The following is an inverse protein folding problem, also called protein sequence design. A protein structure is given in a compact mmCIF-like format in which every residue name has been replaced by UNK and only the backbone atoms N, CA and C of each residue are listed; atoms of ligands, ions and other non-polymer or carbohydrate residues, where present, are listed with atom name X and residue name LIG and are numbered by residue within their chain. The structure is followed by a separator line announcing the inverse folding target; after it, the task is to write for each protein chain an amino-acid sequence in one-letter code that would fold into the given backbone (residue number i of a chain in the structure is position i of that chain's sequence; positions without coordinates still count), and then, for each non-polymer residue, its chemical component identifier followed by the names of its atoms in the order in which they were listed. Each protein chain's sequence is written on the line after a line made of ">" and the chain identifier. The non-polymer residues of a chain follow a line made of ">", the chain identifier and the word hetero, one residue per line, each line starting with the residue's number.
data_IF_740521230793
#
_entry.id   IF_740521230793
#
_cell.length_a   1.000
_cell.length_b   1.000
_cell.length_c   1.000
_cell.angle_alpha   90.00
_cell.angle_beta   90.00
_cell.angle_gamma   90.00
#
_symmetry.space_group_name_H-M   'P 1'
#
loop_
_entity.id
_entity.type
_entity.pdbx_description
1 polymer ?
#
# COMPACT_ATOMS: atom_id res chain seq x y z
N UNK A 1 30.49 -7.08 -20.48
CA UNK A 1 30.52 -7.23 -19.16
C UNK A 1 28.73 -7.44 -18.64
N UNK A 2 28.53 -8.57 -18.39
CA UNK A 2 26.95 -8.32 -17.48
C UNK A 2 26.94 -7.30 -16.76
N UNK A 3 25.92 -6.62 -16.18
CA UNK A 3 26.03 -5.74 -15.09
C UNK A 3 25.30 -6.57 -14.07
N UNK A 4 25.65 -6.18 -12.40
CA UNK A 4 25.84 -7.13 -11.76
C UNK A 4 23.82 -7.25 -11.03
N UNK A 5 23.70 -8.18 -10.95
CA UNK A 5 22.16 -8.37 -10.88
C UNK A 5 21.81 -8.01 -9.30
N UNK A 6 22.83 -7.97 -8.50
CA UNK A 6 22.24 -7.40 -7.20
C UNK A 6 21.92 -6.18 -7.37
N UNK A 7 20.83 -5.41 -6.03
CA UNK A 7 20.25 -4.31 -6.41
C UNK A 7 21.67 -3.78 -5.66
N UNK A 8 20.87 -2.21 -5.70
CA UNK A 8 21.80 -1.10 -5.25
C UNK A 8 21.89 -1.04 -3.58
N UNK A 9 22.80 -1.26 -3.20
CA UNK A 9 22.74 -1.37 -1.58
C UNK A 9 21.84 0.13 -1.55
N UNK A 10 21.02 -0.47 0.10
CA UNK A 10 19.66 0.59 0.28
C UNK A 10 20.82 1.89 1.09
N UNK A 11 20.48 3.08 0.40
CA UNK A 11 20.16 4.15 0.93
C UNK A 11 21.62 4.44 0.58
N UNK A 12 22.83 3.86 -0.44
CA UNK A 12 23.56 4.81 -1.44
C UNK A 12 22.85 5.52 -2.31
N UNK A 13 21.81 4.93 -3.97
CA UNK A 13 21.82 5.84 -4.41
C UNK A 13 21.54 7.26 -4.37
N UNK A 14 21.49 8.12 -5.29
CA UNK A 14 21.59 9.42 -5.10
C UNK A 14 20.22 10.15 -4.70
N UNK A 15 20.18 11.69 -4.76
CA UNK A 15 18.68 11.95 -4.29
C UNK A 15 17.50 11.20 -4.46
N UNK A 16 17.19 10.68 -3.94
CA UNK A 16 15.39 10.32 -4.33
C UNK A 16 14.57 11.07 -5.34
N UNK A 17 14.16 10.74 -6.28
CA UNK A 17 12.97 11.40 -6.97
C UNK A 17 11.67 11.45 -6.70
N UNK A 18 10.99 12.20 -6.78
CA UNK A 18 9.39 12.32 -6.86
C UNK A 18 8.93 10.62 -7.10
N UNK A 19 8.10 10.32 -5.73
CA UNK A 19 7.28 8.95 -6.53
C UNK A 19 8.36 7.54 -5.96
N UNK A 20 9.26 7.81 -6.05
CA UNK A 20 10.21 6.88 -5.79
C UNK A 20 11.05 6.48 -3.82
N UNK A 21 9.78 7.34 -3.22
CA UNK A 21 10.02 6.98 -1.72
C UNK A 21 9.03 7.27 -1.15
N UNK A 22 8.40 6.63 -0.19
CA UNK A 22 7.61 7.02 0.69
C UNK A 22 7.91 7.60 2.29
N UNK A 23 7.25 8.09 3.17
CA UNK A 23 7.36 8.40 4.72
C UNK A 23 7.00 7.44 5.52
N UNK A 24 7.32 6.97 6.94
CA UNK A 24 6.20 6.16 7.53
C UNK A 24 7.38 6.74 9.07
N UNK A 25 6.26 6.47 9.76
CA UNK A 25 5.91 7.02 11.36
C UNK A 25 6.58 5.58 11.86
N UNK A 26 7.73 6.34 13.04
CA UNK A 26 8.44 5.25 13.96
C UNK A 26 7.28 3.95 14.71
N UNK A 27 6.21 4.67 14.68
CA UNK A 27 5.09 4.26 15.93
C UNK A 27 4.36 3.65 14.75
N UNK A 28 4.36 3.61 13.71
CA UNK A 28 4.31 2.29 12.13
C UNK A 28 4.72 1.10 12.27
N UNK A 29 5.84 1.42 12.17
CA UNK A 29 7.13 0.40 12.18
C UNK A 29 7.05 -0.32 13.29
N UNK A 30 6.54 -0.42 14.31
CA UNK A 30 6.48 -1.10 15.47
C UNK A 30 5.04 -1.74 15.28
N UNK A 31 3.93 -0.95 14.96
CA UNK A 31 2.69 -1.79 15.08
C UNK A 31 3.01 -2.50 13.45
N UNK A 32 3.87 -2.38 12.75
CA UNK A 32 4.36 -3.33 11.38
C UNK A 32 4.94 -4.78 11.32
N UNK A 33 5.82 -4.54 12.85
CA UNK A 33 6.23 -5.55 13.04
C UNK A 33 5.29 -6.52 14.04
N UNK A 34 4.85 -6.06 14.97
CA UNK A 34 3.63 -7.02 15.47
C UNK A 34 2.76 -7.31 14.61
N UNK A 35 2.32 -6.99 13.14
CA UNK A 35 1.78 -7.34 12.55
C UNK A 35 2.28 -8.47 11.66
N UNK A 36 3.70 -8.34 11.43
CA UNK A 36 4.31 -9.41 10.71
C UNK A 36 4.00 -10.68 11.82
N UNK A 37 4.43 -10.31 13.32
CA UNK A 37 4.33 -11.63 13.60
C UNK A 37 2.95 -12.17 13.74
N UNK A 38 1.85 -11.53 13.98
CA UNK A 38 0.47 -11.86 14.23
C UNK A 38 -0.22 -12.59 12.38
N UNK A 39 0.04 -11.56 11.79
CA UNK A 39 -0.43 -12.07 10.21
C UNK A 39 0.31 -11.55 9.53
N UNK A 40 1.47 -12.38 8.84
CA UNK A 40 2.47 -12.05 8.07
C UNK A 40 2.31 -11.69 6.66
N UNK A 41 1.09 -12.93 5.97
CA UNK A 41 0.68 -12.66 4.46
C UNK A 41 -0.03 -10.83 4.38
N UNK A 42 -0.82 -10.18 5.87
CA UNK A 42 -1.60 -9.15 5.95
C UNK A 42 -0.26 -7.94 5.49
N UNK A 43 0.91 -8.48 6.50
CA UNK A 43 1.78 -7.47 6.15
C UNK A 43 2.14 -7.68 5.28
N UNK A 44 2.62 -8.84 4.36
CA UNK A 44 3.09 -8.53 3.36
C UNK A 44 2.35 -7.86 2.06
N UNK A 45 1.46 -8.57 2.01
CA UNK A 45 0.11 -7.42 1.09
C UNK A 45 0.49 -5.93 1.27
N UNK A 46 0.78 -4.96 2.56
CA UNK A 46 0.92 -3.90 3.10
C UNK A 46 2.12 -3.17 2.65
N UNK A 47 3.28 -4.10 2.41
CA UNK A 47 4.40 -3.56 1.71
C UNK A 47 4.35 -3.21 0.30
N UNK A 48 3.38 -4.01 -0.26
CA UNK A 48 3.62 -4.25 -1.38
C UNK A 48 2.40 -3.25 -2.09
N UNK A 49 1.10 -2.87 -1.21
CA UNK A 49 0.39 -1.89 -1.76
C UNK A 49 1.60 -0.42 -1.46
N UNK A 50 2.04 -0.23 -0.28
CA UNK A 50 2.77 0.90 0.22
C UNK A 50 3.55 1.03 -0.92
N UNK A 51 4.27 -0.16 -1.62
CA UNK A 51 5.70 0.42 -2.72
C UNK A 51 4.84 0.96 -4.11
N UNK A 52 3.52 0.65 -3.94
CA UNK A 52 2.90 1.00 -4.86
C UNK A 52 2.03 1.95 -4.98
N UNK A 53 1.85 2.72 -4.17
CA UNK A 53 0.60 3.35 -3.79
C UNK A 53 1.12 4.93 -4.45
N UNK A 54 0.17 5.22 -5.23
CA UNK A 54 0.23 7.08 -5.96
C UNK A 54 0.52 8.26 -4.84
N UNK A 55 -0.41 8.88 -5.32
CA UNK A 55 -0.36 10.38 -4.30
C UNK A 55 -1.01 10.49 -3.52
N UNK A 56 -2.28 9.97 -3.65
CA UNK A 56 -3.26 9.71 -2.26
C UNK A 56 -3.35 8.88 -1.91
N UNK A 57 -2.33 8.01 -1.84
CA UNK A 57 -2.16 6.96 -1.00
C UNK A 57 -2.62 5.65 -1.38
N UNK A 58 -3.45 5.85 -2.76
CA UNK A 58 -4.33 5.03 -3.26
C UNK A 58 -3.69 4.04 -4.31
N UNK A 59 -4.27 2.30 -4.55
CA UNK A 59 -3.82 1.21 -4.91
C UNK A 59 -4.50 1.00 -5.98
N UNK A 60 -4.84 1.20 -7.24
CA UNK A 60 -5.92 0.81 -8.04
C UNK A 60 -5.87 -0.67 -8.97
N UNK A 61 -6.45 -1.75 -8.31
CA UNK A 61 -5.24 -2.90 -8.74
C UNK A 61 -6.06 -4.35 -8.44
N UNK A 62 -6.59 -5.29 -9.52
CA UNK A 62 -6.98 -6.38 -8.83
C UNK A 62 -6.49 -7.13 -8.00
N UNK A 63 -7.62 -8.25 -7.25
CA UNK A 63 -7.06 -9.23 -6.12
C UNK A 63 -6.11 -10.05 -7.04
N UNK A 64 -6.55 -10.51 -8.03
CA UNK A 64 -5.48 -11.63 -9.01
C UNK A 64 -4.04 -10.80 -9.25
N UNK A 65 -3.69 -9.42 -9.50
CA UNK A 65 -2.49 -8.72 -9.36
C UNK A 65 -1.85 -9.28 -8.09
N UNK A 66 -2.62 -8.71 -7.43
CA UNK A 66 -2.17 -9.06 -5.83
C UNK A 66 -1.76 -10.25 -5.31
N UNK A 67 -2.32 -11.24 -6.18
CA UNK A 67 -1.94 -12.97 -5.47
C UNK A 67 -0.28 -13.14 -6.88
N UNK A 68 -0.59 -12.72 -7.55
CA UNK A 68 0.98 -12.78 -8.82
C UNK A 68 1.83 -12.11 -7.81
N UNK A 69 1.71 -10.86 -7.53
CA UNK A 69 3.15 -9.93 -6.64
C UNK A 69 3.32 -10.77 -5.88
N UNK A 70 2.32 -11.68 -5.12
CA UNK A 70 2.86 -12.07 -3.45
C UNK A 70 2.62 -13.42 -3.77
N UNK A 71 2.60 -14.07 -4.69
CA UNK A 71 3.22 -15.57 -5.11
C UNK A 71 1.89 -16.17 -4.32
N UNK A 72 0.71 -16.02 -4.02
CA UNK A 72 -0.39 -16.83 -3.36
C UNK A 72 -1.84 -16.49 -4.35
N UNK A 73 -2.69 -17.34 -3.16
CA UNK A 73 -4.05 -17.58 -3.97
C UNK A 73 -4.66 -16.40 -3.84
N UNK A 74 -5.62 -16.23 -4.57
CA UNK A 74 -6.85 -15.00 -4.14
C UNK A 74 -7.20 -15.38 -3.08
N UNK A 75 -7.60 -16.31 -2.65
CA UNK A 75 -7.76 -16.32 -0.95
C UNK A 75 -7.08 -15.76 0.17
N UNK A 76 -6.10 -16.51 -0.02
CA UNK A 76 -5.12 -16.09 0.39
C UNK A 76 -4.96 -14.49 0.67
N UNK A 77 -4.92 -13.45 -0.39
CA UNK A 77 -5.17 -12.31 -0.95
C UNK A 77 -6.53 -11.72 -0.21
N UNK A 78 -7.43 -12.38 -0.60
CA UNK A 78 -9.13 -11.81 -0.02
C UNK A 78 -8.75 -12.11 1.77
N UNK A 79 -8.06 -12.75 2.31
CA UNK A 79 -8.33 -13.07 3.92
C UNK A 79 -6.91 -11.92 4.55
N UNK A 80 -5.70 -11.46 3.55
CA UNK A 80 -5.35 -10.33 3.84
C UNK A 80 -5.92 -8.95 3.84
N UNK A 81 -6.31 -9.04 3.09
CA UNK A 81 -7.47 -7.50 3.27
C UNK A 81 -8.01 -7.46 4.02
N UNK A 82 -8.82 -8.19 4.45
CA UNK A 82 -9.94 -8.30 5.21
C UNK A 82 -8.86 -8.02 6.80
N UNK A 83 -7.95 -8.73 7.00
CA UNK A 83 -6.92 -8.65 8.00
C UNK A 83 -6.98 -6.63 8.03
N UNK A 84 -6.39 -6.36 7.07
CA UNK A 84 -5.78 -5.16 7.13
C UNK A 84 -6.95 -3.69 7.20
N UNK A 85 -8.07 -4.65 6.79
CA UNK A 85 -9.15 -3.68 6.89
C UNK A 85 -9.58 -3.59 8.18
N UNK A 86 -9.97 -5.07 9.01
CA UNK A 86 -9.94 -4.87 10.44
C UNK A 86 -9.16 -3.79 11.07
N UNK A 87 -7.85 -3.82 10.87
CA UNK A 87 -7.01 -3.40 11.80
C UNK A 87 -7.03 -2.39 11.71
N UNK A 88 -7.44 -1.12 10.15
CA UNK A 88 -7.14 0.07 9.81
C UNK A 88 -6.16 0.14 9.28
N UNK A 89 -5.18 -0.61 8.42
CA UNK A 89 -4.53 -0.42 7.53
C UNK A 89 -4.51 0.22 6.82
N UNK A 90 -5.71 -0.33 5.74
CA UNK A 90 -5.85 0.39 4.79
C UNK A 90 -7.53 0.54 4.67
N UNK A 91 -7.97 0.94 3.51
CA UNK A 91 -9.74 1.13 3.36
C UNK A 91 -9.57 0.59 1.83
N UNK A 92 -10.73 -0.20 1.69
CA UNK A 92 -11.38 -0.45 0.29
C UNK A 92 -12.34 0.13 -0.79
N UNK A 93 -12.04 0.45 -1.90
CA UNK A 93 -12.88 1.54 -2.34
C UNK A 93 -13.37 0.63 -3.62
N UNK A 94 -14.40 0.14 -3.67
CA UNK A 94 -14.90 -0.63 -5.03
C UNK A 94 -15.42 0.53 -6.19
N UNK A 95 -14.55 0.21 -7.13
CA UNK A 95 -14.81 0.74 -8.33
C UNK A 95 -15.67 0.35 -9.13
N UNK A 96 -16.97 1.41 -9.47
CA UNK A 96 -18.01 0.88 -10.86
C UNK A 96 -17.00 0.79 -12.09
N UNK A 97 -18.28 -0.82 -12.65
CA UNK A 97 -17.63 -0.79 -13.81
C UNK A 97 -17.35 -2.19 -13.94
N UNK A 98 -17.41 -3.26 -14.94
CA UNK A 98 -17.03 -4.75 -14.80
C UNK A 98 -15.94 -4.85 -14.30
N UNK A 99 -16.07 -6.10 -13.69
CA UNK A 99 -14.56 -6.75 -13.02
C UNK A 99 -13.94 -6.51 -11.78
N UNK A 100 -13.43 -7.07 -11.16
CA UNK A 100 -13.24 -7.02 -9.35
C UNK A 100 -11.68 -6.13 -8.94
N UNK A 101 -11.78 -4.52 -10.06
CA UNK A 101 -10.77 -4.06 -9.39
C UNK A 101 -11.48 -2.88 -8.55
N UNK A 102 -10.24 -2.88 -7.26
CA UNK A 102 -10.72 -2.16 -6.10
C UNK A 102 -9.41 -0.88 -5.97
N UNK A 103 -9.61 0.30 -5.33
CA UNK A 103 -9.06 0.84 -5.17
C UNK A 103 -8.13 0.50 -3.21
N UNK A 104 -7.15 0.59 -3.31
CA UNK A 104 -6.48 0.34 -1.60
C UNK A 104 -6.02 1.67 -1.13
N UNK A 105 -6.74 1.82 -0.01
CA UNK A 105 -5.81 3.27 0.23
C UNK A 105 -5.48 3.05 1.89
N UNK A 106 -3.89 3.59 1.77
CA UNK A 106 -3.24 3.32 3.11
C UNK A 106 -3.53 3.99 3.35
N UNK A 107 -3.88 3.92 4.97
CA UNK A 107 -3.90 4.95 6.05
C UNK A 107 -2.43 5.63 6.20
N UNK A 108 -2.62 6.94 6.41
CA UNK A 108 -1.83 7.80 6.18
C UNK A 108 -0.98 8.14 7.28
N UNK A 109 -1.31 7.32 8.69
CA UNK A 109 -0.57 7.07 9.78
C UNK A 109 0.22 6.14 9.56
N UNK A 110 0.43 5.23 8.33
CA UNK A 110 1.29 4.21 8.00
C UNK A 110 2.52 4.42 7.58
N UNK A 111 1.93 5.30 6.24
CA UNK A 111 2.73 6.43 5.11
C UNK A 111 2.10 6.89 4.38
N UNK A 112 3.13 8.06 3.75
CA UNK A 112 2.71 9.02 2.55
C UNK A 112 3.81 8.95 1.75
N UNK A 113 3.25 9.38 0.53
CA UNK A 113 4.15 9.42 -0.40
C UNK A 113 4.24 10.77 -1.12
N UNK A 114 3.96 11.78 -0.42
CA UNK A 114 4.24 13.19 -0.77
C UNK A 114 4.32 13.82 0.79
N UNK A 115 5.10 15.44 0.30
CA UNK A 115 5.18 16.43 1.44
C UNK A 115 3.99 15.98 2.75
N UNK A 116 4.35 15.90 3.79
CA UNK A 116 3.23 16.35 5.20
C UNK A 116 2.16 17.02 4.99
N UNK A 117 2.29 18.25 4.14
CA UNK A 117 1.43 19.45 4.05
C UNK A 117 0.70 19.53 3.42
N UNK A 118 0.61 18.31 2.11
CA UNK A 118 0.06 17.69 1.48
C UNK A 118 -1.21 16.54 1.62
N UNK A 119 -0.74 16.14 2.62
CA UNK A 119 -1.08 15.09 3.00
C UNK A 119 -3.33 14.91 3.41
N UNK A 120 -2.91 16.23 3.81
CA UNK A 120 -4.34 16.41 4.38
C UNK A 120 -5.37 16.54 3.15
N UNK A 121 -4.74 17.12 1.73
CA UNK A 121 -5.42 16.71 0.58
C UNK A 121 -5.79 15.35 0.01
N UNK A 122 -4.62 14.79 0.35
CA UNK A 122 -5.02 13.24 0.27
C UNK A 122 -6.01 12.57 0.55
N UNK A 123 -5.93 12.83 2.21
CA UNK A 123 -6.72 11.77 3.00
C UNK A 123 -8.50 12.16 2.20
N UNK A 124 -8.12 13.85 2.52
CA UNK A 124 -9.70 14.57 1.97
C UNK A 124 -10.18 13.86 0.26
N UNK A 125 -9.23 13.48 -0.77
CA UNK A 125 -9.89 13.46 -1.61
C UNK A 125 -9.91 11.58 -1.71
N UNK A 126 -9.33 11.07 -0.62
CA UNK A 126 -9.97 9.84 -0.36
C UNK A 126 -11.26 9.20 0.17
N UNK A 127 -11.45 10.28 1.12
CA UNK A 127 -12.81 10.33 1.39
C UNK A 127 -14.08 10.59 0.70
N UNK A 128 -13.87 11.98 -0.39
CA UNK A 128 -14.66 11.90 -1.32
C UNK A 128 -14.96 10.61 -2.31
N UNK A 129 -14.00 10.22 -2.89
CA UNK A 129 -13.92 8.84 -3.89
C UNK A 129 -14.70 8.15 -2.72
N UNK A 130 -14.77 7.85 -1.65
CA UNK A 130 -15.64 6.76 -0.75
C UNK A 130 -16.93 7.22 -1.30
N UNK A 131 -17.01 8.74 -0.51
CA UNK A 131 -18.86 8.58 -0.79
C UNK A 131 -19.23 8.36 -1.73
N UNK A 132 -18.33 8.45 -3.44
CA UNK A 132 -18.90 8.53 -4.86
C UNK A 132 -19.46 6.97 -4.83
N UNK A 133 -18.60 5.83 -3.88
CA UNK A 133 -19.25 4.94 -3.86
C UNK A 133 -20.36 4.36 -3.17
N UNK A 134 -20.38 5.05 -2.54
CA UNK A 134 -21.91 4.82 -1.68
C UNK A 134 -22.81 4.00 -2.58
#
# INVERSE_FOLDING_TARGET
>A
MRKSSAPPAIGTSGKPRPGQWVQTERKAHEAWAGLIARKPRAAMLLHHLVAQMGQQNAVVVSQKTLAKLMGVTDRTVRSAITDLVAERWVSVVKLNGPGTVSAYVVNDRVAWGQPRDQLRMSVFSAAVVADFED
#
